data_IF_002731538115
#
_entry.id   IF_002731538115
#
_cell.length_a   1.000
_cell.length_b   1.000
_cell.length_c   1.000
_cell.angle_alpha   90.00
_cell.angle_beta   90.00
_cell.angle_gamma   90.00
#
_symmetry.space_group_name_H-M   'P 1'
#
loop_
_entity.id
_entity.type
_entity.pdbx_description
1 polymer ?
#
# COMPACT_ATOMS: atom_id res chain seq x y z
N UNK A 1 -21.70 -2.97 0.01
CA UNK A 1 -20.68 -2.07 0.57
C UNK A 1 -21.43 -1.55 2.35
N UNK A 2 -21.19 -2.18 3.35
CA UNK A 2 -21.39 -2.08 4.65
C UNK A 2 -20.35 -0.68 5.19
N UNK A 3 -20.77 0.48 5.23
CA UNK A 3 -20.05 1.93 6.50
C UNK A 3 -20.39 2.25 7.36
N UNK A 4 -20.65 0.97 7.94
CA UNK A 4 -20.48 0.81 9.57
C UNK A 4 -21.24 1.46 10.60
N UNK A 5 -22.50 2.22 9.71
CA UNK A 5 -22.89 3.76 10.53
C UNK A 5 -23.40 3.45 11.80
N UNK A 6 -23.65 2.81 12.53
CA UNK A 6 -24.12 2.16 13.81
C UNK A 6 -22.86 2.30 15.14
N UNK A 7 -21.75 1.63 14.50
CA UNK A 7 -20.58 1.83 14.83
C UNK A 7 -20.68 3.05 14.90
N UNK A 8 -19.95 3.86 14.02
CA UNK A 8 -19.38 5.38 13.79
C UNK A 8 -20.72 6.33 14.60
N UNK A 9 -21.49 6.09 14.50
CA UNK A 9 -22.93 6.77 15.41
C UNK A 9 -22.21 6.45 17.40
N UNK A 10 -22.39 5.45 17.61
CA UNK A 10 -21.56 5.04 19.44
C UNK A 10 -20.26 5.31 19.46
N UNK A 11 -19.16 5.60 18.78
CA UNK A 11 -17.74 6.04 18.60
C UNK A 11 -18.19 7.68 18.99
N UNK A 12 -18.99 8.22 18.19
CA UNK A 12 -19.35 9.20 18.34
C UNK A 12 -20.24 9.96 19.52
N UNK A 13 -21.25 9.34 20.08
CA UNK A 13 -21.28 9.10 21.65
C UNK A 13 -20.47 9.08 22.53
N UNK A 14 -19.92 8.02 22.42
CA UNK A 14 -18.75 7.41 23.55
C UNK A 14 -17.56 8.94 23.48
N UNK A 15 -17.28 9.22 22.83
CA UNK A 15 -16.09 10.69 22.45
C UNK A 15 -16.97 11.63 22.83
N UNK A 16 -18.07 11.89 22.45
CA UNK A 16 -18.95 13.21 22.92
C UNK A 16 -18.19 13.88 21.63
N UNK A 17 -18.80 13.36 20.53
CA UNK A 17 -17.67 14.39 19.27
C UNK A 17 -18.88 15.51 19.02
N UNK A 18 -18.38 16.34 18.66
CA UNK A 18 -18.98 17.49 17.95
C UNK A 18 -19.05 17.83 16.37
N UNK A 19 -17.95 16.81 16.24
CA UNK A 19 -17.20 17.55 14.60
C UNK A 19 -16.63 16.15 14.06
N UNK A 20 -17.18 15.38 13.18
CA UNK A 20 -16.76 14.10 12.28
C UNK A 20 -16.43 14.68 11.48
N UNK A 21 -14.68 14.02 10.95
CA UNK A 21 -14.34 14.28 10.05
C UNK A 21 -14.08 12.67 9.35
N UNK A 22 -15.10 12.56 7.98
CA UNK A 22 -15.37 11.63 7.02
C UNK A 22 -13.96 11.82 5.87
N UNK A 23 -12.76 10.68 5.92
CA UNK A 23 -11.86 10.58 4.90
C UNK A 23 -11.67 9.27 4.19
N UNK A 24 -12.15 9.35 2.61
CA UNK A 24 -12.34 8.01 1.71
C UNK A 24 -11.37 7.93 0.98
N UNK A 25 -10.69 6.82 0.44
CA UNK A 25 -10.03 6.75 -1.00
C UNK A 25 -11.18 7.16 -2.56
N UNK A 26 -10.17 7.67 -3.24
CA UNK A 26 -10.74 8.25 -4.32
C UNK A 26 -11.91 7.40 -4.63
N UNK A 27 -12.00 5.97 -5.14
CA UNK A 27 -13.00 5.66 -5.48
C UNK A 27 -14.26 5.08 -4.34
N UNK A 28 -14.15 5.95 -3.36
CA UNK A 28 -15.68 5.68 -2.20
C UNK A 28 -15.90 7.04 -1.86
N UNK A 29 -14.90 8.31 -2.25
CA UNK A 29 -15.62 9.64 -1.91
C UNK A 29 -16.90 10.45 -2.11
N UNK A 30 -17.15 9.29 -3.28
CA UNK A 30 -18.82 9.83 -4.21
C UNK A 30 -19.90 9.26 -3.14
N UNK A 31 -19.50 8.24 -2.04
CA UNK A 31 -20.34 8.13 -0.89
C UNK A 31 -20.73 8.76 -0.05
N UNK A 32 -19.27 9.89 0.19
CA UNK A 32 -19.47 10.56 1.42
C UNK A 32 -20.75 11.48 1.76
N UNK A 33 -21.03 12.23 0.77
CA UNK A 33 -21.82 12.93 1.09
C UNK A 33 -23.67 11.84 1.79
N UNK A 34 -23.95 10.72 1.08
CA UNK A 34 -24.70 10.10 1.64
C UNK A 34 -24.39 9.11 3.31
N UNK A 35 -23.30 9.06 3.00
CA UNK A 35 -22.94 8.85 4.49
C UNK A 35 -22.87 9.57 6.05
N UNK A 36 -22.51 10.72 5.63
CA UNK A 36 -22.57 11.71 6.57
C UNK A 36 -23.86 12.17 6.59
N UNK A 37 -25.12 11.74 5.44
CA UNK A 37 -26.30 12.38 6.25
C UNK A 37 -26.87 11.42 6.78
N UNK A 38 -26.78 9.98 6.66
CA UNK A 38 -27.08 9.08 7.32
C UNK A 38 -26.40 9.22 8.81
N UNK A 39 -25.18 9.34 9.23
CA UNK A 39 -24.55 9.48 10.63
C UNK A 39 -25.27 10.92 11.26
N UNK A 40 -25.31 12.15 10.68
CA UNK A 40 -26.81 13.04 11.54
C UNK A 40 -27.77 12.76 11.28
N UNK A 41 -28.22 11.85 10.91
CA UNK A 41 -30.03 11.06 10.84
C UNK A 41 -30.31 10.34 12.91
N UNK A 42 -28.81 10.05 13.46
CA UNK A 42 -28.53 9.24 14.52
C UNK A 42 -28.33 10.02 15.65
N UNK A 43 -27.27 10.97 15.48
CA UNK A 43 -26.29 11.90 15.95
C UNK A 43 -26.17 13.08 15.89
N UNK A 44 -26.19 13.90 16.62
CA UNK A 44 -26.49 15.53 16.46
C UNK A 44 -24.91 15.55 16.40
N UNK A 45 -24.20 16.06 15.05
CA UNK A 45 -22.75 16.16 14.84
C UNK A 45 -22.81 17.25 13.66
N UNK A 46 -21.41 17.84 13.44
CA UNK A 46 -21.26 18.11 12.29
C UNK A 46 -20.65 17.17 11.54
N UNK A 47 -20.37 16.98 10.12
CA UNK A 47 -19.82 16.40 9.42
C UNK A 47 -19.02 17.23 8.36
N UNK A 48 -17.76 17.02 8.31
CA UNK A 48 -16.46 17.61 7.27
C UNK A 48 -16.10 16.18 6.46
N UNK A 49 -16.58 16.61 5.31
CA UNK A 49 -15.80 15.60 3.73
C UNK A 49 -14.15 16.00 3.55
N UNK A 50 -13.53 15.48 3.94
CA UNK A 50 -11.87 15.25 3.78
C UNK A 50 -12.26 15.47 1.79
N UNK A 51 -11.82 16.21 1.30
CA UNK A 51 -11.44 16.92 -0.08
C UNK A 51 -9.86 15.92 -0.36
N UNK A 52 -9.11 16.01 0.30
CA UNK A 52 -7.56 15.34 0.34
C UNK A 52 -7.53 14.25 -0.23
N UNK A 53 -6.44 13.64 -0.98
CA UNK A 53 -5.60 12.31 -1.61
C UNK A 53 -6.26 11.51 -0.60
N UNK A 54 -6.52 10.12 -0.50
CA UNK A 54 -6.22 9.48 0.46
C UNK A 54 -5.87 7.83 -0.32
N UNK A 55 -4.42 7.77 0.10
CA UNK A 55 -4.19 6.58 -0.45
C UNK A 55 -3.74 4.79 0.60
N UNK A 56 -4.03 5.20 1.61
CA UNK A 56 -4.12 3.87 2.65
C UNK A 56 -3.73 4.93 4.09
N UNK A 57 -4.02 3.78 5.25
CA UNK A 57 -4.27 4.29 6.30
C UNK A 57 -2.87 4.54 7.08
N UNK A 58 -1.80 4.57 6.22
CA UNK A 58 -0.82 5.71 6.36
C UNK A 58 -0.78 7.00 6.48
N UNK A 59 -1.89 7.86 5.53
CA UNK A 59 -2.32 9.03 5.12
C UNK A 59 -3.50 9.44 5.92
N UNK A 60 -3.39 9.99 6.76
CA UNK A 60 -4.34 10.00 7.87
C UNK A 60 -4.46 11.28 8.04
N UNK A 61 -5.61 11.83 7.32
CA UNK A 61 -5.90 13.60 7.46
C UNK A 61 -6.52 14.19 8.57
N UNK A 62 -5.49 14.50 9.53
CA UNK A 62 -5.89 14.95 10.80
C UNK A 62 -6.10 16.43 11.11
N UNK A 63 -7.11 16.79 10.14
CA UNK A 63 -7.48 18.46 10.13
C UNK A 63 -8.08 18.93 11.26
N UNK A 64 -7.40 19.53 12.37
CA UNK A 64 -7.25 20.07 13.53
C UNK A 64 -8.88 20.31 14.30
N UNK A 65 -10.11 20.22 13.51
CA UNK A 65 -10.86 20.63 14.09
C UNK A 65 -12.27 19.76 14.38
N UNK A 66 -11.70 18.27 13.95
CA UNK A 66 -12.52 17.21 14.14
C UNK A 66 -12.56 16.29 15.57
N UNK A 67 -13.28 15.84 16.21
CA UNK A 67 -13.42 15.51 17.52
C UNK A 67 -12.71 13.90 17.17
N UNK A 68 -13.37 13.66 15.93
CA UNK A 68 -13.48 12.24 15.32
C UNK A 68 -12.92 12.26 13.98
N UNK A 69 -11.71 11.55 13.72
CA UNK A 69 -11.31 10.97 11.81
C UNK A 69 -12.22 9.61 12.13
N UNK A 70 -13.05 9.51 11.00
CA UNK A 70 -13.27 8.23 10.22
C UNK A 70 -12.55 7.64 8.94
N UNK A 71 -11.94 7.09 8.80
CA UNK A 71 -11.05 7.07 8.09
C UNK A 71 -11.63 5.31 7.48
N UNK A 72 -12.03 5.16 6.00
CA UNK A 72 -12.85 4.18 5.32
C UNK A 72 -11.67 3.86 4.22
N UNK A 73 -11.79 2.39 3.94
CA UNK A 73 -11.37 1.91 2.99
C UNK A 73 -9.94 0.99 3.62
N UNK A 74 -9.61 1.31 4.76
CA UNK A 74 -8.42 0.76 4.70
C UNK A 74 -8.43 -0.19 6.33
N UNK A 75 -7.35 -1.09 6.55
CA UNK A 75 -7.54 -1.30 7.75
C UNK A 75 -6.37 -0.29 9.01
N UNK A 76 -6.49 -0.37 10.18
CA UNK A 76 -5.37 -0.04 10.65
C UNK A 76 -3.81 -0.28 10.36
N UNK A 77 -2.67 0.49 10.35
CA UNK A 77 -1.44 -0.01 10.40
C UNK A 77 -1.02 -0.10 11.87
N UNK A 78 -1.41 -1.21 12.59
CA UNK A 78 -1.23 -1.42 14.70
C UNK A 78 0.17 -0.56 14.78
N UNK A 79 1.10 -0.33 14.32
CA UNK A 79 2.16 0.12 14.51
C UNK A 79 2.17 1.79 14.21
N UNK A 80 1.34 2.36 13.60
CA UNK A 80 1.00 3.59 13.75
C UNK A 80 -0.13 4.21 14.98
N UNK A 81 1.08 4.94 15.67
CA UNK A 81 0.00 5.39 17.01
C UNK A 81 -1.10 6.75 16.10
N UNK A 82 -2.91 6.04 15.91
CA UNK A 82 -3.50 6.93 15.59
C UNK A 82 -4.65 7.09 17.05
N UNK A 83 -4.77 8.36 17.11
CA UNK A 83 -5.91 8.68 18.02
C UNK A 83 -7.01 9.67 17.21
N UNK A 84 -8.23 9.04 18.51
CA UNK A 84 -9.47 9.84 17.61
C UNK A 84 -9.60 9.62 15.81
N UNK A 85 -9.13 8.05 15.91
CA UNK A 85 -9.63 7.44 14.05
C UNK A 85 -10.21 6.26 14.50
N UNK A 86 -11.48 6.22 14.06
CA UNK A 86 -12.04 5.14 13.51
C UNK A 86 -12.02 4.93 12.18
N UNK A 87 -11.50 3.52 12.12
CA UNK A 87 -11.27 3.01 11.07
C UNK A 87 -12.36 2.03 10.30
N UNK A 88 -13.08 2.07 9.31
CA UNK A 88 -13.69 1.69 8.85
C UNK A 88 -13.62 0.82 7.33
N UNK A 89 -13.22 -0.44 7.06
CA UNK A 89 -12.50 -1.27 6.45
C UNK A 89 -12.99 -1.37 5.28
N UNK A 90 -14.77 -1.18 5.07
CA UNK A 90 -15.39 -1.51 4.09
C UNK A 90 -15.17 -2.52 2.86
N UNK A 91 -15.15 -4.01 3.55
CA UNK A 91 -15.02 -5.17 2.88
C UNK A 91 -16.43 -5.23 1.76
N UNK A 92 -15.50 -6.45 0.65
CA UNK A 92 -15.93 -6.02 -0.38
C UNK A 92 -17.27 -7.16 0.24
N UNK A 93 -18.67 -7.50 -0.30
CA UNK A 93 -19.06 -8.48 -0.47
C UNK A 93 -19.28 -9.79 -1.70
N UNK A 94 -18.27 -9.36 -2.62
CA UNK A 94 -17.65 -10.30 -3.74
C UNK A 94 -17.70 -11.95 -3.33
N UNK A 95 -18.83 -12.35 -4.19
CA UNK A 95 -18.06 -14.19 -3.43
C UNK A 95 -16.89 -14.35 -4.77
N UNK A 96 -15.57 -14.48 -3.63
CA UNK A 96 -14.46 -14.78 -4.63
C UNK A 96 -14.01 -16.42 -4.75
N UNK A 97 -14.91 -17.12 -4.36
CA UNK A 97 -15.05 -18.63 -4.53
C UNK A 97 -15.07 -18.97 -5.87
N UNK A 98 -15.92 -18.45 -6.76
CA UNK A 98 -15.72 -19.35 -8.46
C UNK A 98 -14.27 -18.86 -8.78
N UNK A 99 -13.98 -16.89 -8.84
CA UNK A 99 -12.48 -17.04 -9.68
C UNK A 99 -11.24 -17.86 -8.30
N UNK A 100 -11.36 -18.47 -7.45
CA UNK A 100 -10.50 -18.96 -6.97
C UNK A 100 -10.25 -20.51 -7.71
N UNK A 101 -11.80 -21.27 -7.73
CA UNK A 101 -11.65 -22.42 -8.78
C UNK A 101 -11.29 -22.29 -9.72
N UNK A 102 -11.74 -21.06 -10.69
CA UNK A 102 -10.89 -20.98 -11.68
C UNK A 102 -9.39 -21.06 -11.49
N UNK A 103 -8.93 -20.53 -10.38
CA UNK A 103 -7.17 -20.30 -10.45
C UNK A 103 -6.62 -21.44 -9.85
N UNK A 104 -7.67 -22.78 -9.37
CA UNK A 104 -7.06 -24.35 -9.25
C UNK A 104 -6.10 -24.81 -10.32
N UNK A 105 -6.48 -24.55 -12.02
CA UNK A 105 -6.18 -24.97 -12.86
C UNK A 105 -4.81 -24.44 -13.22
N UNK A 106 -3.91 -23.21 -12.52
CA UNK A 106 -2.87 -22.37 -12.72
C UNK A 106 -2.26 -23.19 -11.36
N UNK A 107 -2.32 -23.63 -10.32
CA UNK A 107 -1.57 -23.55 -9.08
C UNK A 107 -0.81 -25.26 -9.46
N UNK A 108 0.34 -25.46 -9.37
CA UNK A 108 1.11 -26.30 -9.75
C UNK A 108 2.06 -27.17 -8.73
N UNK A 109 1.90 -26.68 -7.88
CA UNK A 109 2.58 -27.44 -6.26
C UNK A 109 1.40 -27.54 -5.23
N UNK A 110 2.10 -28.44 -4.08
CA UNK A 110 0.66 -28.55 -3.23
C UNK A 110 0.85 -27.46 -2.47
N UNK A 111 1.55 -26.77 -2.18
CA UNK A 111 1.83 -25.76 -1.13
C UNK A 111 1.61 -24.46 -1.33
N UNK A 112 0.17 -23.81 -0.99
CA UNK A 112 -0.33 -22.10 -1.89
C UNK A 112 -0.08 -21.37 -0.35
N UNK A 113 0.71 -19.96 -0.51
CA UNK A 113 -0.21 -19.30 0.26
C UNK A 113 -0.77 -18.27 -0.49
N UNK A 114 -1.95 -17.35 1.03
CA UNK A 114 -3.02 -17.43 0.45
C UNK A 114 -2.96 -15.66 1.00
N UNK A 115 -2.62 -14.72 -0.14
CA UNK A 115 -2.62 -13.07 0.00
C UNK A 115 -3.85 -12.51 -0.11
N UNK A 116 -3.89 -11.54 0.55
CA UNK A 116 -5.23 -10.80 0.45
C UNK A 116 -5.22 -9.20 0.81
N UNK A 117 -5.64 -8.44 0.18
CA UNK A 117 -5.87 -7.03 0.47
C UNK A 117 -7.15 -7.30 1.79
N UNK A 118 -7.23 -6.01 2.32
CA UNK A 118 -8.05 -5.60 3.41
C UNK A 118 -9.42 -5.99 2.93
N UNK A 119 -9.65 -5.78 1.93
CA UNK A 119 -11.77 -5.77 1.54
C UNK A 119 -11.51 -7.24 1.41
N UNK A 120 -11.09 -8.31 0.87
CA UNK A 120 -11.31 -9.62 1.45
C UNK A 120 -10.75 -10.57 2.26
N UNK A 121 -9.86 -9.96 3.12
CA UNK A 121 -9.23 -10.85 4.34
C UNK A 121 -10.89 -11.27 5.36
N UNK A 122 -11.88 -11.26 5.15
CA UNK A 122 -13.04 -12.11 6.21
C UNK A 122 -13.28 -13.19 5.16
N UNK A 123 -12.62 -13.31 4.00
CA UNK A 123 -12.90 -14.77 3.08
C UNK A 123 -11.97 -15.60 2.97
N UNK A 124 -10.52 -15.39 3.66
CA UNK A 124 -9.45 -16.03 3.95
C UNK A 124 -9.71 -17.74 4.30
N UNK A 125 -10.33 -17.58 5.24
CA UNK A 125 -10.92 -18.74 5.89
C UNK A 125 -12.22 -19.82 4.80
N UNK A 126 -12.52 -19.34 4.55
CA UNK A 126 -13.40 -20.20 3.21
C UNK A 126 -12.69 -20.64 2.30
N UNK A 127 -11.63 -19.82 1.82
CA UNK A 127 -10.98 -20.20 0.38
C UNK A 127 -9.19 -21.09 1.25
N UNK A 128 -8.94 -20.70 2.57
CA UNK A 128 -8.50 -22.14 2.94
C UNK A 128 -9.06 -23.17 2.94
N UNK A 129 -10.30 -23.78 3.36
CA UNK A 129 -11.01 -24.60 3.41
C UNK A 129 -11.36 -25.65 2.08
N UNK A 130 -11.70 -24.31 0.59
CA UNK A 130 -12.10 -24.68 -0.33
C UNK A 130 -10.88 -25.49 -0.87
N UNK A 131 -9.54 -24.56 -0.59
CA UNK A 131 -8.26 -25.38 -1.70
C UNK A 131 -8.01 -26.43 -0.61
N UNK A 132 -7.82 -26.59 0.39
CA UNK A 132 -8.19 -28.15 1.19
C UNK A 132 -8.63 -29.20 0.54
N UNK A 133 -10.35 -28.77 0.34
CA UNK A 133 -11.13 -29.84 -0.06
C UNK A 133 -10.63 -29.72 -1.75
N UNK A 134 -10.12 -29.34 -1.92
CA UNK A 134 -9.81 -29.90 -3.65
C UNK A 134 -7.71 -30.35 -3.68
N UNK A 135 -7.51 -30.73 -2.26
CA UNK A 135 -6.63 -31.35 -1.81
C UNK A 135 -5.07 -30.98 -2.26
N UNK A 136 -5.16 -29.54 -1.72
CA UNK A 136 -4.04 -28.49 -1.83
C UNK A 136 -3.73 -28.40 -0.26
N UNK A 137 -2.47 -27.75 0.05
CA UNK A 137 -1.90 -27.46 1.50
C UNK A 137 -2.19 -25.90 1.59
N UNK A 138 -3.02 -25.09 1.83
CA UNK A 138 -2.62 -23.75 1.88
C UNK A 138 -2.16 -23.56 3.17
N UNK A 139 -1.81 -21.53 3.28
CA UNK A 139 -0.91 -21.43 4.11
C UNK A 139 -1.37 -20.03 4.70
N UNK A 140 -1.64 -19.30 5.63
CA UNK A 140 -1.97 -17.99 5.92
C UNK A 140 -0.70 -17.45 6.71
N UNK A 141 -0.02 -16.43 6.23
CA UNK A 141 1.37 -16.22 7.03
C UNK A 141 0.72 -15.25 7.54
N UNK A 142 1.08 -14.76 9.34
CA UNK A 142 1.39 -13.83 10.06
C UNK A 142 2.05 -12.17 9.45
N UNK A 143 2.19 -11.12 9.27
CA UNK A 143 2.79 -10.34 9.25
C UNK A 143 3.45 -9.67 10.49
N UNK A 144 4.30 -8.76 9.94
CA UNK A 144 5.08 -7.61 11.15
C UNK A 144 3.78 -6.50 11.60
N UNK A 145 4.65 -5.63 12.49
CA UNK A 145 3.83 -4.97 13.03
C UNK A 145 2.83 -4.13 12.34
N UNK A 146 2.89 -3.87 11.19
CA UNK A 146 2.42 -3.40 9.96
C UNK A 146 1.21 -3.88 9.63
N UNK A 147 1.13 -5.35 9.35
CA UNK A 147 0.30 -5.79 9.20
C UNK A 147 -1.34 -6.12 10.20
N UNK A 148 -2.38 -5.42 10.19
CA UNK A 148 -3.75 -5.90 10.91
C UNK A 148 -3.86 -7.33 10.93
N UNK A 149 -4.29 -8.39 10.13
CA UNK A 149 -4.58 -9.37 9.66
C UNK A 149 -3.93 -10.75 9.25
N UNK A 150 -3.74 -11.78 9.20
CA UNK A 150 -3.11 -12.89 8.51
C UNK A 150 -3.64 -12.83 7.12
N UNK A 151 -2.48 -12.95 6.59
CA UNK A 151 -2.73 -12.73 4.70
C UNK A 151 -3.08 -11.93 4.14
N UNK A 152 -2.73 -10.70 4.93
CA UNK A 152 -3.02 -9.21 4.73
C UNK A 152 -1.63 -8.53 4.40
N UNK A 153 -1.27 -8.37 2.88
CA UNK A 153 -0.45 -7.80 2.02
C UNK A 153 -0.76 -6.23 1.99
N UNK A 154 0.20 -5.22 2.58
CA UNK A 154 0.10 -3.64 1.74
C UNK A 154 0.75 -3.53 0.44
N UNK A 155 0.89 -2.42 -0.01
CA UNK A 155 1.54 -2.19 -1.54
C UNK A 155 2.98 -1.83 -0.90
N UNK A 156 3.45 -1.99 0.53
CA UNK A 156 4.66 -1.57 1.19
C UNK A 156 4.93 -1.92 1.99
N UNK A 157 4.29 -3.37 2.44
CA UNK A 157 4.48 -4.82 3.21
C UNK A 157 4.26 -5.90 2.69
N UNK A 158 4.64 -7.10 2.54
CA UNK A 158 4.87 -8.36 2.28
C UNK A 158 5.50 -9.40 3.34
N UNK A 159 5.17 -8.72 4.35
CA UNK A 159 5.70 -9.85 5.54
C UNK A 159 4.74 -10.69 5.73
N UNK A 160 3.56 -10.46 5.40
CA UNK A 160 2.51 -12.18 5.73
C UNK A 160 2.70 -13.39 4.68
N UNK A 161 3.20 -12.43 3.65
CA UNK A 161 3.84 -13.70 2.43
C UNK A 161 5.23 -14.52 3.15
N UNK A 162 6.34 -13.42 3.04
CA UNK A 162 7.68 -13.95 3.95
C UNK A 162 7.72 -14.94 4.97
N UNK A 163 7.06 -14.99 5.77
CA UNK A 163 6.15 -15.37 7.10
C UNK A 163 5.97 -17.04 6.88
N UNK A 164 5.77 -17.73 5.52
CA UNK A 164 5.67 -18.64 5.43
C UNK A 164 6.24 -19.49 3.95
N UNK A 165 6.86 -20.73 4.04
CA UNK A 165 7.05 -21.15 2.86
C UNK A 165 6.66 -22.65 2.41
N UNK A 166 6.33 -21.65 1.44
CA UNK A 166 4.90 -22.66 0.23
C UNK A 166 5.60 -22.54 -1.37
N UNK A 167 4.84 -23.07 -2.03
CA UNK A 167 5.81 -23.38 -3.61
C UNK A 167 5.35 -21.92 -4.18
N UNK A 168 4.17 -21.22 -4.13
CA UNK A 168 3.51 -20.33 -4.62
C UNK A 168 2.47 -19.85 -4.14
N UNK A 169 1.85 -18.69 -4.49
CA UNK A 169 1.14 -17.92 -3.41
C UNK A 169 0.03 -17.68 -4.39
N UNK A 170 -1.09 -17.77 -3.85
CA UNK A 170 -2.72 -17.10 -4.43
C UNK A 170 -3.15 -15.92 -4.08
N UNK A 171 -3.03 -15.00 -5.03
CA UNK A 171 -3.50 -13.72 -4.59
C UNK A 171 -4.86 -13.11 -4.89
N UNK A 172 -5.81 -13.16 -3.63
CA UNK A 172 -7.32 -12.77 -4.08
C UNK A 172 -7.60 -11.00 -4.32
N UNK A 173 -7.83 -10.21 -5.17
CA UNK A 173 -7.98 -9.33 -5.09
C UNK A 173 -7.75 -8.57 -6.69
N UNK A 174 -8.34 -6.87 -6.91
CA UNK A 174 -7.93 -6.40 -8.24
C UNK A 174 -6.71 -5.84 -7.82
N UNK A 175 -6.25 -6.17 -9.72
CA UNK A 175 -4.92 -5.15 -9.59
C UNK A 175 -3.73 -6.30 -9.59
N UNK A 176 -2.62 -5.73 -10.21
CA UNK A 176 -1.43 -6.39 -10.25
C UNK A 176 -0.47 -6.21 -9.07
N UNK A 177 -0.76 -4.60 -8.44
CA UNK A 177 1.07 -4.10 -8.24
C UNK A 177 1.37 -5.15 -6.92
N UNK A 178 -0.16 -5.30 -5.90
CA UNK A 178 0.21 -6.56 -4.75
C UNK A 178 0.10 -7.48 -4.91
N UNK A 179 -0.04 -8.22 -6.13
CA UNK A 179 0.86 -9.96 -6.57
C UNK A 179 2.08 -9.65 -6.74
N UNK A 180 2.65 -8.65 -8.19
CA UNK A 180 3.99 -8.23 -8.49
C UNK A 180 5.00 -8.16 -7.23
N UNK A 181 4.27 -7.01 -6.29
CA UNK A 181 5.07 -6.86 -4.50
C UNK A 181 5.35 -8.29 -3.66
N UNK A 182 4.27 -9.30 -3.76
CA UNK A 182 4.14 -10.40 -3.24
C UNK A 182 5.69 -11.06 -4.25
N UNK A 183 5.12 -11.44 -5.27
CA UNK A 183 6.19 -12.27 -6.54
C UNK A 183 7.78 -11.82 -6.27
N UNK A 184 8.11 -10.01 -6.18
CA UNK A 184 9.34 -9.98 -5.99
C UNK A 184 9.65 -10.48 -4.70
N UNK A 185 9.19 -10.04 -3.23
CA UNK A 185 9.17 -9.49 -2.14
C UNK A 185 9.71 -11.38 -1.66
N UNK A 186 8.95 -12.63 -2.35
CA UNK A 186 9.56 -13.84 -2.29
C UNK A 186 9.82 -14.86 -3.30
N UNK A 187 10.11 -14.34 -4.07
CA UNK A 187 10.95 -14.77 -5.57
C UNK A 187 10.03 -16.06 -5.79
N UNK A 188 8.27 -16.39 -5.54
CA UNK A 188 7.91 -17.15 -6.04
C UNK A 188 6.70 -17.14 -6.96
N UNK A 189 6.61 -17.69 -7.78
CA UNK A 189 5.30 -17.60 -8.10
C UNK A 189 4.03 -16.90 -7.80
N UNK A 190 2.96 -15.67 -8.07
CA UNK A 190 1.79 -15.31 -7.67
C UNK A 190 0.82 -15.63 -8.96
N UNK A 191 -0.26 -16.55 -8.25
CA UNK A 191 -1.62 -16.47 -9.36
C UNK A 191 -2.62 -15.39 -8.74
N UNK A 192 -3.05 -14.81 -9.70
CA UNK A 192 -3.94 -13.82 -9.19
C UNK A 192 -5.14 -13.83 -9.20
N UNK A 193 -6.32 -13.83 -8.71
CA UNK A 193 -7.83 -14.09 -8.36
C UNK A 193 -8.55 -13.14 -8.37
N UNK A 194 -8.99 -12.55 -10.03
CA UNK A 194 -9.90 -11.32 -9.29
C UNK A 194 -11.15 -11.47 -9.10
N UNK A 195 -11.62 -11.40 -8.52
CA UNK A 195 -12.99 -11.73 -7.84
C UNK A 195 -14.24 -10.92 -9.01
N UNK A 196 -13.56 -9.32 -8.75
CA UNK A 196 -14.25 -7.79 -9.85
C UNK A 196 -14.77 -8.32 -11.30
N UNK A 197 -13.39 -8.37 -11.61
CA UNK A 197 -12.97 -8.96 -13.11
C UNK A 197 -13.53 -10.93 -13.63
N UNK A 198 -13.78 -11.55 -12.44
CA UNK A 198 -14.31 -12.49 -12.77
C UNK A 198 -12.70 -13.71 -13.67
N UNK A 199 -11.63 -12.92 -13.55
CA UNK A 199 -10.18 -13.59 -13.86
C UNK A 199 -8.88 -13.81 -13.32
N UNK A 200 -8.34 -14.91 -13.65
CA UNK A 200 -6.59 -15.35 -12.80
C UNK A 200 -5.98 -14.72 -14.31
N UNK A 201 -4.90 -15.03 -13.83
CA UNK A 201 -3.70 -14.72 -14.25
C UNK A 201 -2.24 -15.12 -12.93
N UNK A 202 -1.27 -14.76 -13.89
CA UNK A 202 0.21 -15.35 -13.31
C UNK A 202 0.36 -13.81 -12.93
N UNK A 203 1.22 -13.27 -12.39
CA UNK A 203 2.46 -11.70 -12.23
C UNK A 203 3.29 -11.79 -13.06
N UNK A 204 3.04 -10.68 -13.55
CA UNK A 204 4.10 -10.27 -14.52
C UNK A 204 5.30 -9.50 -13.47
N UNK A 205 6.29 -10.16 -13.33
CA UNK A 205 7.40 -8.89 -12.55
C UNK A 205 8.19 -8.76 -14.06
N UNK A 206 8.47 -9.55 -14.80
CA UNK A 206 9.59 -8.92 -15.69
C UNK A 206 9.33 -7.78 -16.50
N UNK A 207 8.40 -7.58 -16.62
CA UNK A 207 7.67 -6.20 -16.96
C UNK A 207 8.40 -4.66 -16.59
N UNK A 208 7.55 -5.26 -14.63
CA UNK A 208 8.17 -4.39 -14.04
C UNK A 208 9.68 -4.49 -13.81
N UNK A 209 10.55 -5.21 -13.52
CA UNK A 209 11.87 -5.38 -13.69
C UNK A 209 12.64 -4.45 -14.27
N UNK A 210 12.21 -4.20 -15.84
CA UNK A 210 13.00 -3.79 -17.20
C UNK A 210 12.61 -2.55 -16.97
N UNK A 211 11.09 -2.19 -17.13
CA UNK A 211 11.28 -0.88 -16.58
C UNK A 211 11.91 -0.36 -15.56
N UNK A 212 11.95 -0.82 -13.63
CA UNK A 212 12.80 -0.03 -13.20
C UNK A 212 14.52 -0.39 -13.71
N UNK A 213 14.88 -1.28 -14.05
CA UNK A 213 16.60 -1.29 -14.80
C UNK A 213 16.63 0.01 -15.97
N UNK A 214 15.56 -0.05 -16.79
CA UNK A 214 15.30 1.37 -17.40
C UNK A 214 15.41 2.85 -17.06
N UNK A 215 14.69 2.93 -15.77
CA UNK A 215 14.93 4.10 -14.91
C UNK A 215 16.41 4.29 -14.07
N UNK A 216 16.79 3.16 -13.43
CA UNK A 216 18.27 2.96 -12.90
C UNK A 216 19.54 3.49 -14.05
N UNK A 217 18.93 2.81 -15.20
CA UNK A 217 20.23 3.03 -16.53
C UNK A 217 20.06 5.01 -16.72
N UNK A 218 19.05 5.07 -16.94
CA UNK A 218 19.00 6.42 -16.95
C UNK A 218 19.76 7.27 -16.29
N UNK A 219 19.17 7.15 -14.73
CA UNK A 219 19.93 8.14 -13.40
C UNK A 219 21.92 7.38 -12.93
N UNK A 220 22.50 6.52 -14.26
CA UNK A 220 23.96 6.50 -13.74
C UNK A 220 24.35 7.58 -14.29
N UNK A 221 24.22 8.49 -15.39
CA UNK A 221 24.74 9.70 -15.58
C UNK A 221 24.07 10.83 -14.70
N UNK A 222 23.53 10.54 -13.77
CA UNK A 222 22.71 12.01 -12.63
C UNK A 222 23.69 13.14 -12.28
N UNK A 223 23.75 13.76 -12.16
CA UNK A 223 24.72 14.59 -10.79
C UNK A 223 23.96 15.02 -9.61
N UNK A 224 22.49 15.35 -10.22
CA UNK A 224 22.14 16.00 -9.14
C UNK A 224 20.69 14.95 -8.29
N UNK A 225 20.57 14.77 -7.02
CA UNK A 225 19.32 13.96 -6.69
C UNK A 225 18.77 14.52 -5.29
N UNK A 226 17.23 14.67 -5.99
CA UNK A 226 16.52 15.17 -5.22
C UNK A 226 16.00 14.01 -4.37
N UNK A 227 16.37 14.31 -2.66
CA UNK A 227 15.93 12.84 -2.06
C UNK A 227 14.32 13.49 -1.51
N UNK A 228 13.16 13.18 -1.69
CA UNK A 228 12.05 13.17 -1.41
C UNK A 228 11.69 12.26 -0.13
N UNK A 229 11.07 13.39 1.45
CA UNK A 229 10.71 12.92 2.41
C UNK A 229 9.57 12.88 3.20
N UNK A 230 8.49 12.08 2.99
CA UNK A 230 7.24 12.44 3.33
C UNK A 230 6.83 12.79 4.56
N UNK A 231 6.00 13.75 4.64
CA UNK A 231 5.39 14.27 5.99
C UNK A 231 3.63 13.73 6.48
N UNK A 232 3.85 12.64 5.67
CA UNK A 232 2.17 11.60 6.04
C UNK A 232 2.89 10.70 7.41
N UNK A 233 1.79 10.78 7.70
CA UNK A 233 1.84 9.84 9.41
C UNK A 233 2.87 8.74 9.27
N UNK A 234 2.26 8.10 8.45
CA UNK A 234 3.00 6.18 8.02
C UNK A 234 3.80 6.20 6.72
N UNK A 235 4.27 7.41 6.61
CA UNK A 235 5.34 7.23 5.17
C UNK A 235 6.71 8.17 5.68
N UNK A 236 6.93 8.33 7.37
CA UNK A 236 7.82 9.28 7.24
C UNK A 236 9.00 8.55 7.10
N UNK A 237 10.53 8.44 6.95
CA UNK A 237 11.41 7.88 6.77
C UNK A 237 12.80 8.80 6.49
N UNK A 238 12.53 10.49 7.35
CA UNK A 238 13.58 11.02 7.58
C UNK A 238 14.78 10.75 7.54
N UNK A 239 15.33 10.13 9.04
CA UNK A 239 16.57 9.64 8.78
C UNK A 239 17.28 8.55 7.78
N UNK A 240 16.19 7.81 7.16
CA UNK A 240 16.76 7.03 5.45
C UNK A 240 16.95 8.45 4.43
N UNK A 241 15.82 9.20 4.60
CA UNK A 241 16.29 10.44 3.43
C UNK A 241 17.51 11.50 3.73
N UNK A 242 17.99 11.29 5.02
CA UNK A 242 19.33 12.04 5.10
C UNK A 242 20.29 10.92 5.39
N UNK A 243 20.64 10.28 5.49
CA UNK A 243 21.53 9.32 4.89
C UNK A 243 21.88 8.86 3.70
N UNK A 244 20.53 8.55 2.83
CA UNK A 244 20.94 8.71 1.27
C UNK A 244 21.84 9.91 0.50
N UNK A 245 21.23 11.57 1.44
CA UNK A 245 21.67 12.55 0.69
C UNK A 245 23.52 12.67 1.21
N UNK A 246 23.58 12.46 2.34
CA UNK A 246 25.14 11.83 3.17
C UNK A 246 25.57 11.79 2.17
N UNK A 247 25.25 10.24 2.46
CA UNK A 247 26.00 9.66 1.03
C UNK A 247 26.27 9.68 -0.38
N UNK A 248 25.30 10.27 -0.82
CA UNK A 248 25.33 10.80 -1.95
C UNK A 248 26.91 12.23 -2.20
N UNK A 249 26.59 13.12 -1.19
CA UNK A 249 27.34 14.02 -1.35
C UNK A 249 29.20 13.35 -1.10
N UNK A 250 29.30 12.41 -0.02
CA UNK A 250 30.67 11.73 0.39
C UNK A 250 31.04 11.28 -1.11
N UNK A 251 29.91 10.42 -1.74
CA UNK A 251 30.30 9.89 -3.42
C UNK A 251 30.41 11.45 -4.42
N UNK A 252 30.41 12.74 -4.03
CA UNK A 252 30.88 13.53 -4.69
C UNK A 252 29.40 13.92 -5.59
N UNK A 253 28.06 13.89 -5.52
CA UNK A 253 27.02 14.27 -6.17
C UNK A 253 26.42 15.20 -5.28
N UNK A 254 25.79 15.84 -6.17
CA UNK A 254 24.94 17.30 -5.76
C UNK A 254 23.65 16.50 -5.32
N UNK A 255 23.32 16.80 -3.60
CA UNK A 255 22.02 16.11 -3.18
C UNK A 255 21.09 16.54 -2.24
N UNK A 256 20.20 16.71 -1.93
CA UNK A 256 19.90 17.43 -1.22
C UNK A 256 18.04 16.99 -0.76
N UNK A 257 17.43 17.12 0.32
CA UNK A 257 16.14 16.90 0.73
C UNK A 257 15.24 17.85 0.75
N UNK A 258 13.87 17.63 0.16
CA UNK A 258 12.74 18.00 0.46
C UNK A 258 11.95 17.24 1.06
N UNK A 259 10.98 17.87 1.94
CA UNK A 259 10.11 17.26 2.72
C UNK A 259 8.56 17.72 1.77
N UNK A 260 7.52 16.30 1.59
CA UNK A 260 6.55 16.97 0.83
C UNK A 260 5.03 15.85 1.65
N UNK A 261 4.11 16.42 1.12
CA UNK A 261 2.87 16.04 1.59
C UNK A 261 2.55 15.13 0.11
N UNK A 262 2.16 15.89 -0.53
CA UNK A 262 1.61 15.38 -2.09
C UNK A 262 2.93 15.59 -3.29
N UNK A 263 3.10 14.18 -3.85
CA UNK A 263 4.39 14.37 -4.87
C UNK A 263 3.46 14.34 -6.04
N UNK A 264 3.91 15.42 -6.60
CA UNK A 264 3.16 15.65 -8.04
C UNK A 264 4.04 15.98 -8.97
N UNK A 265 3.93 15.99 -10.39
CA UNK A 265 4.54 16.75 -11.11
C UNK A 265 4.36 17.96 -11.16
N UNK A 266 3.72 19.01 -10.40
CA UNK A 266 3.66 20.26 -10.64
C UNK A 266 4.74 20.54 -9.28
N UNK A 267 4.99 20.03 -8.27
CA UNK A 267 5.42 20.08 -7.25
C UNK A 267 6.57 19.94 -7.32
N UNK A 268 6.83 18.72 -8.07
CA UNK A 268 8.42 18.48 -8.28
C UNK A 268 9.44 19.31 -9.55
N UNK A 269 8.51 20.12 -10.03
CA UNK A 269 8.87 21.03 -11.16
C UNK A 269 9.40 22.20 -10.13
N UNK A 270 9.30 22.64 -9.01
CA UNK A 270 9.66 23.81 -8.08
C UNK A 270 11.30 23.43 -7.50
N UNK A 271 11.36 21.77 -7.63
CA UNK A 271 12.51 21.32 -7.12
C UNK A 271 13.66 20.75 -7.78
N UNK A 272 14.30 21.30 -9.03
CA UNK A 272 15.04 20.95 -10.15
C UNK A 272 16.12 20.12 -9.95
N UNK A 273 16.03 18.37 -10.15
CA UNK A 273 16.93 17.66 -9.81
C UNK A 273 17.04 16.54 -11.47
N UNK A 274 18.33 15.84 -11.48
CA UNK A 274 18.43 14.63 -12.43
C UNK A 274 16.88 14.09 -12.33
N UNK A 275 17.36 13.27 -11.12
CA UNK A 275 16.93 12.03 -10.39
C UNK A 275 15.99 12.73 -9.38
N UNK A 276 14.65 12.34 -8.79
CA UNK A 276 13.92 12.35 -8.11
C UNK A 276 14.29 10.52 -7.05
N UNK A 277 14.47 10.96 -5.68
CA UNK A 277 14.35 9.65 -4.64
C UNK A 277 13.23 9.24 -3.95
N UNK A 278 11.97 8.63 -3.81
CA UNK A 278 11.47 8.75 -3.07
C UNK A 278 11.39 7.69 -1.87
N UNK A 279 11.65 8.21 -0.82
CA UNK A 279 11.69 7.79 0.78
C UNK A 279 10.24 7.54 0.98
N UNK A 280 9.30 7.91 0.34
CA UNK A 280 7.63 8.10 0.87
C UNK A 280 6.91 6.61 0.28
N UNK A 281 5.48 6.58 0.02
CA UNK A 281 5.24 5.40 -0.66
C UNK A 281 5.83 4.70 -1.99
N UNK A 282 6.47 3.41 -2.03
CA UNK A 282 7.02 3.20 -2.90
C UNK A 282 6.10 3.21 -4.34
N UNK A 283 5.37 3.12 -4.37
CA UNK A 283 3.53 2.91 -5.30
C UNK A 283 4.13 4.31 -6.38
N UNK A 284 4.23 5.14 -5.98
CA UNK A 284 4.74 6.37 -6.60
C UNK A 284 5.99 5.94 -7.60
N UNK A 285 6.95 5.63 -7.19
CA UNK A 285 7.76 5.86 -7.96
C UNK A 285 7.63 4.53 -8.98
N UNK A 286 6.79 3.46 -8.27
CA UNK A 286 6.24 2.33 -9.60
C UNK A 286 5.55 2.90 -10.31
N UNK A 287 4.35 3.00 -10.03
CA UNK A 287 2.95 3.02 -10.71
C UNK A 287 2.88 4.50 -11.59
N UNK A 288 3.77 5.57 -10.78
CA UNK A 288 3.18 6.75 -11.13
C UNK A 288 4.45 7.66 -11.62
N UNK A 289 5.66 6.39 -12.08
CA UNK A 289 6.95 6.99 -12.68
C UNK A 289 6.62 7.79 -13.78
N UNK A 290 5.49 7.01 -14.60
CA UNK A 290 5.60 7.79 -16.20
C UNK A 290 4.90 9.47 -16.32
N UNK A 291 4.48 9.80 -15.05
CA UNK A 291 3.78 11.09 -14.70
C UNK A 291 5.49 12.08 -14.52
N UNK A 292 6.20 11.50 -14.38
CA UNK A 292 7.05 12.53 -14.09
C UNK A 292 8.13 12.46 -14.87
N UNK A 293 8.89 14.18 -15.19
CA UNK A 293 9.97 14.04 -16.34
C UNK A 293 11.21 13.10 -15.85
N UNK A 294 11.51 13.57 -14.71
CA UNK A 294 13.11 12.86 -14.38
C UNK A 294 12.52 11.54 -13.97
N UNK A 295 14.06 10.86 -14.08
CA UNK A 295 13.51 9.77 -12.93
C UNK A 295 12.88 9.45 -11.72
N UNK A 296 12.41 8.72 -11.21
CA UNK A 296 12.03 8.51 -10.10
C UNK A 296 12.32 7.25 -9.05
N UNK A 297 13.41 6.96 -8.46
CA UNK A 297 13.91 5.89 -7.86
C UNK A 297 13.28 5.54 -6.40
N UNK A 298 13.67 4.23 -6.30
CA UNK A 298 13.20 4.02 -4.77
C UNK A 298 14.63 4.23 -4.05
N UNK A 299 14.78 4.35 -2.67
CA UNK A 299 16.06 4.18 -2.12
C UNK A 299 16.92 2.68 -2.05
N UNK A 300 16.52 1.83 -2.15
CA UNK A 300 16.79 0.86 -2.78
C UNK A 300 17.91 0.98 -4.12
N UNK A 301 16.79 1.37 -4.99
CA UNK A 301 17.37 1.40 -6.60
C UNK A 301 18.34 2.54 -6.55
N UNK A 302 18.85 3.44 -5.29
CA UNK A 302 19.07 4.86 -5.43
C UNK A 302 20.58 4.44 -4.57
N UNK A 303 20.68 3.04 -4.23
CA UNK A 303 21.78 2.72 -3.16
C UNK A 303 22.28 1.76 -4.26
N UNK A 304 21.82 1.36 -5.71
CA UNK A 304 22.38 1.03 -6.64
C UNK A 304 23.44 2.08 -7.25
N UNK A 305 22.57 2.59 -7.36
CA UNK A 305 23.84 4.05 -8.76
C UNK A 305 24.39 4.30 -7.38
N UNK A 306 24.26 4.67 -5.73
CA UNK A 306 25.53 4.74 -5.26
C UNK A 306 26.53 3.48 -5.02
N UNK A 307 26.62 2.44 -5.67
CA UNK A 307 27.61 1.34 -5.21
C UNK A 307 27.50 0.65 -3.87
N UNK A 308 26.36 0.74 -3.14
CA UNK A 308 26.13 -0.02 -1.97
C UNK A 308 25.50 -1.13 -2.19
N UNK A 309 24.58 -1.42 -3.02
CA UNK A 309 23.90 -2.56 -3.61
C UNK A 309 24.57 -3.19 -5.36
N UNK A 310 24.41 -4.66 -4.99
CA UNK A 310 24.30 -4.76 -6.64
C UNK A 310 23.23 -4.43 -7.35
N UNK A 311 23.28 -4.55 -8.71
CA UNK A 311 22.44 -4.28 -9.51
C UNK A 311 21.70 -5.87 -9.83
N UNK A 312 22.33 -6.72 -9.12
CA UNK A 312 21.46 -8.04 -9.27
C UNK A 312 20.68 -8.72 -8.14
N UNK A 313 20.78 -7.51 -7.13
CA UNK A 313 20.03 -8.38 -5.83
C UNK A 313 18.71 -6.57 -6.11
N UNK A 314 18.27 -6.81 -7.25
CA UNK A 314 16.95 -6.23 -6.64
C UNK A 314 15.72 -6.70 -5.90
N UNK A 315 15.50 -5.55 -5.33
CA UNK A 315 14.14 -5.92 -4.17
C UNK A 315 13.45 -4.76 -4.44
N UNK A 316 11.85 -5.11 -3.84
CA UNK A 316 10.84 -4.08 -4.03
C UNK A 316 11.21 -3.36 -2.47
N UNK A 317 11.37 -1.29 -2.53
CA UNK A 317 11.18 -1.09 -1.13
C UNK A 317 10.04 -1.40 -0.75
N UNK A 318 10.45 -1.53 0.66
CA UNK A 318 9.23 -1.69 2.38
C UNK A 318 9.37 -0.73 3.11
N UNK A 319 8.37 -0.78 3.69
CA UNK A 319 8.03 -0.24 5.06
C UNK A 319 8.19 -1.90 5.91
N UNK A 320 9.72 -1.49 6.48
CA UNK A 320 9.61 -2.94 8.07
C UNK A 320 8.97 -2.21 9.13
N UNK A 321 8.70 -3.04 10.15
CA UNK A 321 8.94 -2.66 11.48
C UNK A 321 10.11 -2.89 12.00
N UNK A 322 10.69 -2.00 12.59
CA UNK A 322 11.90 -1.84 13.40
C UNK A 322 12.03 -2.80 14.22
#
# INVERSE_FOLDING_TARGET
MDFEIERIVELARENRARVLQLQFPEGLKRYGPQVGKRIKEHVNVKVLLSGNPCYGACDLDYDTKADLLVHFGHAEIPEIVAHNVCFVEVRSEVDVIPTVNDALALISGPRVGIVTNVQHVHTLDSVHHHLESAGLRPFIGCGDGRIKYRGQVLGCNFSSARAIDVNEYLYIGSGAFHAVGVALATGKRVIVADPFLRKTSIADVDLIIKQRYGLIAKAMDAHTFCVLASTKTGQQRFDLAFELVEEAIRRGYDAYTVTINEITPWTLYQFPADVYVNTACPRVAIDDSALFKAPMLTPIEFEMILGKRDLSEYTLDEFSSG
#
